data_IF_476886843996
#
_entry.id   IF_476886843996
#
_cell.length_a   1.000
_cell.length_b   1.000
_cell.length_c   1.000
_cell.angle_alpha   90.00
_cell.angle_beta   90.00
_cell.angle_gamma   90.00
#
_symmetry.space_group_name_H-M   'P 1'
#
loop_
_entity.id
_entity.type
_entity.pdbx_description
1 polymer ?
#
# COMPACT_ATOMS: atom_id res chain seq x y z
N UNK A 1 13.19 5.70 -19.42
CA UNK A 1 11.55 5.58 -18.89
C UNK A 1 11.72 6.70 -17.36
N UNK A 2 11.64 7.79 -17.50
CA UNK A 2 11.60 9.11 -16.56
C UNK A 2 11.17 8.13 -14.89
N UNK A 3 12.38 8.15 -13.77
CA UNK A 3 11.80 7.47 -12.33
C UNK A 3 11.16 8.41 -12.03
N UNK A 4 9.70 8.54 -11.33
CA UNK A 4 8.62 9.79 -11.19
C UNK A 4 9.47 9.99 -10.01
N UNK A 5 9.90 11.26 -9.88
CA UNK A 5 9.94 12.26 -8.59
C UNK A 5 9.18 11.94 -7.50
N UNK A 6 9.95 10.97 -6.92
CA UNK A 6 9.10 10.52 -5.34
C UNK A 6 9.49 11.94 -4.57
N UNK A 7 8.39 12.61 -3.95
CA UNK A 7 8.48 13.94 -2.32
C UNK A 7 8.89 13.08 -1.59
N UNK A 8 9.90 12.52 -1.54
CA UNK A 8 10.50 11.48 -0.27
C UNK A 8 9.94 12.76 1.11
N UNK A 9 10.47 13.94 1.28
CA UNK A 9 10.48 15.09 2.52
C UNK A 9 8.46 15.11 2.66
N UNK A 10 8.02 15.40 1.75
CA UNK A 10 6.45 15.54 1.80
C UNK A 10 5.52 14.19 2.50
N UNK A 11 6.49 13.28 1.95
CA UNK A 11 5.93 11.82 2.68
C UNK A 11 6.27 11.80 4.11
N UNK A 12 7.25 12.14 4.38
CA UNK A 12 7.93 12.11 5.71
C UNK A 12 7.18 13.27 6.62
N UNK A 13 6.35 14.69 6.23
CA UNK A 13 6.12 15.65 6.62
C UNK A 13 4.38 14.86 6.99
N UNK A 14 4.13 14.78 5.99
CA UNK A 14 2.24 14.07 5.68
C UNK A 14 2.24 12.80 7.23
N UNK A 15 3.55 11.75 7.09
CA UNK A 15 3.19 10.96 8.19
C UNK A 15 3.60 11.40 9.45
N UNK A 16 4.01 12.43 9.79
CA UNK A 16 3.68 13.13 10.78
C UNK A 16 2.78 13.68 11.24
N UNK A 17 1.60 14.10 10.61
CA UNK A 17 0.16 14.83 10.40
C UNK A 17 -1.02 13.55 11.45
N UNK A 18 -1.14 13.74 12.21
CA UNK A 18 -2.32 12.83 12.90
C UNK A 18 -3.43 12.65 12.29
N UNK A 19 -4.29 13.55 12.07
CA UNK A 19 -5.39 13.92 10.95
C UNK A 19 -5.27 13.12 9.71
N UNK A 20 -4.16 13.05 9.16
CA UNK A 20 -3.59 12.15 7.98
C UNK A 20 -3.76 10.52 8.55
N UNK A 21 -2.80 10.66 9.46
CA UNK A 21 -2.82 8.69 10.18
C UNK A 21 -4.36 8.26 10.56
N UNK A 22 -5.17 9.35 11.58
CA UNK A 22 -6.51 9.03 11.61
C UNK A 22 -6.99 8.50 10.75
N UNK A 23 -7.20 9.81 9.16
CA UNK A 23 -8.05 9.26 8.22
C UNK A 23 -7.67 7.85 7.48
N UNK A 24 -6.67 7.68 7.16
CA UNK A 24 -6.01 6.62 7.01
C UNK A 24 -6.24 5.43 7.72
N UNK A 25 -6.54 5.36 9.20
CA UNK A 25 -6.76 4.23 10.01
C UNK A 25 -8.05 4.08 9.38
N UNK A 26 -8.78 5.03 9.49
CA UNK A 26 -10.46 4.76 9.24
C UNK A 26 -11.03 4.19 8.09
N UNK A 27 -10.20 4.74 6.84
CA UNK A 27 -10.32 4.28 5.59
C UNK A 27 -9.60 2.88 5.33
N UNK A 28 -8.79 2.56 5.72
CA UNK A 28 -8.27 0.72 5.81
C UNK A 28 -9.43 0.16 6.50
N UNK A 29 -9.76 0.47 7.83
CA UNK A 29 -11.04 -0.33 8.86
C UNK A 29 -12.26 -0.07 8.06
N UNK A 30 -12.47 0.53 7.21
CA UNK A 30 -13.49 0.48 6.32
C UNK A 30 -13.23 -0.91 4.99
N UNK A 31 -11.94 -0.30 4.60
CA UNK A 31 -11.86 -1.37 3.40
C UNK A 31 -11.69 -2.53 4.05
N UNK A 32 -10.91 -2.97 5.14
CA UNK A 32 -10.86 -4.79 6.18
C UNK A 32 -12.24 -4.91 6.28
N UNK A 33 -13.25 -3.90 6.10
CA UNK A 33 -14.57 -4.65 6.72
C UNK A 33 -15.01 -5.15 5.41
N UNK A 34 -15.54 -4.12 4.19
CA UNK A 34 -16.25 -4.46 3.58
C UNK A 34 -15.76 -4.92 2.36
N UNK A 35 -13.79 -5.86 2.83
CA UNK A 35 -13.56 -6.93 1.89
C UNK A 35 -14.04 -8.03 2.97
N UNK A 36 -13.36 -7.82 3.79
CA UNK A 36 -14.44 -9.15 4.65
C UNK A 36 -15.74 -9.50 5.06
N UNK A 37 -16.81 -8.78 4.05
CA UNK A 37 -18.23 -9.01 3.74
C UNK A 37 -18.61 -10.01 2.53
N UNK A 38 -17.22 -10.23 1.84
CA UNK A 38 -17.07 -11.26 1.03
C UNK A 38 -16.54 -12.55 1.20
N UNK A 39 -16.14 -12.48 2.59
CA UNK A 39 -15.26 -13.74 3.25
C UNK A 39 -14.63 -14.47 2.30
N UNK A 40 -13.05 -13.39 1.74
CA UNK A 40 -12.13 -14.35 0.33
C UNK A 40 -11.45 -15.39 0.95
N UNK A 41 -11.18 -16.24 0.53
CA UNK A 41 -9.91 -16.81 0.93
C UNK A 41 -8.55 -16.36 -0.09
N UNK A 42 -8.12 -16.80 0.87
CA UNK A 42 -5.73 -16.59 0.29
C UNK A 42 -5.35 -17.74 -0.27
N UNK A 43 -5.61 -18.51 -0.84
CA UNK A 43 -5.06 -19.72 -1.33
C UNK A 43 -4.16 -19.78 -1.44
N UNK A 44 -3.41 -18.72 -2.31
CA UNK A 44 -1.95 -18.34 -2.21
C UNK A 44 -1.15 -18.39 -1.35
N UNK A 45 -1.35 -18.05 -0.57
CA UNK A 45 -0.82 -17.58 1.67
C UNK A 45 0.04 -16.77 1.27
N UNK A 46 -0.13 -15.52 0.49
CA UNK A 46 0.76 -14.01 0.44
C UNK A 46 1.93 -14.81 -0.86
N UNK A 47 2.07 -15.99 -1.46
CA UNK A 47 2.67 -16.16 -2.59
C UNK A 47 3.05 -15.23 -3.26
N UNK A 48 1.41 -14.11 -3.71
CA UNK A 48 1.56 -13.51 -5.00
C UNK A 48 1.90 -12.12 -3.97
N UNK A 49 2.59 -11.84 -3.03
CA UNK A 49 3.60 -10.96 -2.53
C UNK A 49 5.05 -10.83 -3.28
N UNK A 50 5.72 -12.18 -3.67
CA UNK A 50 6.85 -12.05 -4.75
C UNK A 50 6.12 -11.50 -5.57
N UNK A 51 6.54 -10.01 -5.83
CA UNK A 51 5.85 -9.29 -6.95
C UNK A 51 6.35 -9.85 -8.42
N UNK A 52 7.85 -9.73 -8.18
CA UNK A 52 8.03 -10.06 -9.86
C UNK A 52 7.92 -12.26 -10.18
N UNK A 53 8.02 -12.44 -9.17
CA UNK A 53 7.95 -14.40 -9.64
C UNK A 53 6.68 -14.47 -9.94
N UNK A 54 5.51 -13.57 -9.87
CA UNK A 54 3.64 -13.46 -9.98
C UNK A 54 3.76 -12.38 -11.20
N UNK A 55 4.93 -11.73 -11.72
CA UNK A 55 4.61 -10.57 -12.59
C UNK A 55 3.97 -9.13 -12.40
N UNK A 56 3.28 -9.19 -10.85
CA UNK A 56 2.97 -8.36 -10.25
C UNK A 56 3.41 -6.68 -9.80
N UNK A 57 2.29 -5.63 -10.29
CA UNK A 57 3.50 -4.53 -9.52
C UNK A 57 2.14 -4.14 -8.83
N UNK A 58 2.91 -3.25 -7.60
CA UNK A 58 1.85 -2.99 -6.47
C UNK A 58 1.83 -1.19 -6.80
N UNK A 59 1.00 -0.95 -7.09
CA UNK A 59 0.92 0.59 -6.73
C UNK A 59 0.14 1.37 -5.75
N UNK A 60 0.52 2.21 -5.51
CA UNK A 60 0.84 3.23 -4.38
C UNK A 60 0.30 4.61 -4.26
N UNK A 61 -0.61 5.00 -3.72
CA UNK A 61 -0.62 6.46 -3.39
C UNK A 61 0.13 7.23 -1.94
N UNK A 62 0.14 8.62 -2.01
CA UNK A 62 1.17 9.34 -1.08
C UNK A 62 0.68 9.38 0.26
N UNK A 63 -0.74 9.23 0.13
CA UNK A 63 -1.28 8.82 1.91
C UNK A 63 -1.39 7.65 2.15
N UNK A 64 -1.06 6.21 1.55
CA UNK A 64 -0.68 5.25 1.66
C UNK A 64 0.65 4.58 2.30
N UNK A 65 1.54 5.38 1.47
CA UNK A 65 3.17 5.32 1.93
C UNK A 65 2.99 6.44 2.78
N UNK A 66 2.86 7.50 3.32
CA UNK A 66 2.63 8.51 5.04
C UNK A 66 2.21 7.72 6.05
N UNK A 67 0.97 6.97 5.71
CA UNK A 67 0.55 6.06 6.67
C UNK A 67 1.55 4.54 6.76
N UNK A 68 2.10 4.24 6.17
CA UNK A 68 3.08 3.11 6.09
C UNK A 68 4.11 4.03 6.94
N UNK A 69 4.73 4.64 6.75
CA UNK A 69 5.87 5.57 7.54
C UNK A 69 5.34 5.63 8.81
N UNK A 70 4.17 6.46 9.31
CA UNK A 70 3.82 6.68 10.11
C UNK A 70 3.53 5.47 11.44
N UNK A 71 3.48 4.14 10.72
CA UNK A 71 3.21 2.84 11.52
C UNK A 71 4.75 2.08 11.15
N UNK A 72 5.94 2.30 11.05
CA UNK A 72 7.04 1.41 11.16
C UNK A 72 6.92 1.24 12.31
N UNK A 73 7.72 -0.11 12.33
CA UNK A 73 7.99 -1.19 13.77
C UNK A 73 9.42 -0.43 13.63
N UNK A 74 10.47 -0.67 12.46
CA UNK A 74 11.29 -0.64 12.17
C UNK A 74 12.20 1.16 12.02
N UNK A 75 12.99 1.66 12.35
CA UNK A 75 13.28 3.11 12.50
C UNK A 75 13.55 3.03 10.74
N UNK A 76 14.53 1.95 10.36
CA UNK A 76 14.90 2.04 8.60
C UNK A 76 13.77 1.25 7.68
N UNK A 77 13.61 1.65 6.88
CA UNK A 77 13.23 1.06 5.27
C UNK A 77 13.71 0.04 5.19
N UNK A 78 13.36 -1.27 4.55
CA UNK A 78 13.83 -2.12 4.25
C UNK A 78 14.82 -2.46 2.94
N UNK A 79 15.81 -2.63 3.25
CA UNK A 79 16.51 -2.78 1.82
C UNK A 79 15.89 -3.25 0.42
N UNK A 80 15.70 -2.64 -0.73
CA UNK A 80 15.14 -3.78 -1.96
C UNK A 80 16.08 -4.13 -2.37
N UNK A 81 16.22 -5.44 -2.73
CA UNK A 81 17.39 -6.09 -3.25
C UNK A 81 17.26 -6.98 -4.60
N UNK A 82 15.88 -6.81 -5.06
CA UNK A 82 15.15 -7.39 -6.41
C UNK A 82 13.86 -6.74 -6.62
N UNK A 83 13.27 -7.91 -7.14
CA UNK A 83 11.53 -7.50 -7.51
C UNK A 83 10.79 -8.56 -6.54
N UNK A 84 11.41 -8.59 -5.72
CA UNK A 84 10.20 -9.10 -3.91
C UNK A 84 9.88 -7.93 -3.14
N UNK A 85 8.99 -7.77 -2.95
CA UNK A 85 8.16 -6.83 -1.67
C UNK A 85 9.35 -7.58 -0.62
N UNK A 86 10.27 -6.10 0.03
CA UNK A 86 10.73 -6.65 1.82
C UNK A 86 10.57 -7.44 2.56
N UNK A 87 8.90 -7.14 2.20
CA UNK A 87 8.38 -7.17 3.72
C UNK A 87 7.64 -8.35 3.30
N UNK A 88 7.73 -9.36 2.33
CA UNK A 88 7.27 -10.97 1.90
C UNK A 88 8.69 -11.67 2.78
N UNK A 89 9.03 -12.05 3.70
CA UNK A 89 10.18 -12.95 4.14
C UNK A 89 9.03 -13.90 4.93
N UNK A 90 9.61 -15.25 5.14
CA UNK A 90 9.55 -16.42 6.05
C UNK A 90 7.72 -16.82 5.55
N UNK A 91 7.58 -16.74 4.57
CA UNK A 91 5.60 -16.97 3.86
C UNK A 91 5.25 -15.80 4.75
N UNK A 92 5.68 -14.89 5.10
CA UNK A 92 4.11 -14.17 5.24
C UNK A 92 4.61 -12.71 5.03
N UNK A 93 3.85 -11.58 5.42
CA UNK A 93 3.31 -9.90 5.12
C UNK A 93 4.06 -9.36 6.56
N UNK A 94 5.25 -9.00 6.87
CA UNK A 94 5.76 -8.53 7.79
C UNK A 94 5.26 -6.76 7.81
N UNK A 95 4.42 -5.92 7.32
CA UNK A 95 4.08 -5.11 6.69
C UNK A 95 2.32 -5.32 6.94
N UNK A 96 1.84 -5.97 7.49
CA UNK A 96 0.03 -6.73 7.29
C UNK A 96 -0.73 -5.57 7.41
N UNK A 97 -0.36 -4.63 8.98
CA UNK A 97 -1.47 -4.01 9.15
C UNK A 97 -1.38 -2.62 8.47
N UNK A 98 0.06 -2.05 7.72
CA UNK A 98 0.03 -1.06 7.64
C UNK A 98 0.26 -1.34 5.82
N UNK A 99 -0.28 -2.36 5.12
CA UNK A 99 -0.38 -2.66 3.72
C UNK A 99 -0.96 -1.79 2.78
N UNK A 100 -0.53 -1.20 1.90
CA UNK A 100 -1.39 -0.46 0.78
C UNK A 100 -2.57 -1.22 0.55
N UNK A 101 -3.92 -0.49 -0.27
CA UNK A 101 -4.55 -1.19 -0.40
C UNK A 101 -4.74 -2.40 -1.95
N UNK A 102 -3.72 -2.10 -2.32
CA UNK A 102 -3.56 -2.82 -3.69
C UNK A 102 -3.56 -4.54 -2.69
N UNK A 103 -2.90 -4.20 -1.85
CA UNK A 103 -2.22 -5.55 -1.26
C UNK A 103 -3.46 -5.95 0.03
N UNK A 104 -4.44 -5.26 0.39
CA UNK A 104 -5.23 -5.93 0.88
C UNK A 104 -6.74 -6.24 0.30
N UNK A 105 -6.91 -5.61 -1.14
CA UNK A 105 -7.95 -6.31 -2.09
C UNK A 105 -7.89 -7.49 -2.79
N UNK A 106 -6.11 -7.00 -3.25
CA UNK A 106 -6.12 -8.71 -4.16
C UNK A 106 -6.18 -9.60 -3.23
N UNK A 107 -7.24 -10.85 -4.17
CA UNK A 107 -7.20 -12.47 -3.99
C UNK A 107 -7.11 -13.28 -5.08
N UNK A 108 -6.38 -13.85 -4.82
CA UNK A 108 -6.08 -15.27 -6.61
C UNK A 108 -7.90 -15.66 -6.15
N UNK A 109 -8.49 -15.76 -5.47
CA UNK A 109 -9.82 -16.95 -5.25
C UNK A 109 -10.67 -16.30 -6.81
N UNK A 110 -11.32 -17.56 -7.75
CA UNK A 110 -12.21 -17.03 -8.37
C UNK A 110 -13.42 -15.87 -8.17
N UNK A 111 -13.82 -16.67 -6.26
CA UNK A 111 -15.21 -15.49 -6.35
C UNK A 111 -14.69 -14.15 -5.88
N UNK A 112 -13.41 -13.85 -5.98
CA UNK A 112 -12.86 -11.92 -6.16
C UNK A 112 -13.28 -11.83 -6.72
N UNK A 113 -13.46 -12.45 -8.35
CA UNK A 113 -13.03 -11.46 -9.38
C UNK A 113 -14.08 -10.35 -10.02
N UNK A 114 -15.39 -11.04 -9.30
CA UNK A 114 -17.02 -10.13 -9.22
C UNK A 114 -16.94 -8.59 -8.48
N UNK A 115 -15.93 -8.47 -7.10
CA UNK A 115 -15.78 -7.78 -6.45
C UNK A 115 -14.48 -7.14 -6.48
N UNK A 116 -13.29 -7.97 -6.88
CA UNK A 116 -12.32 -6.82 -6.18
C UNK A 116 -11.77 -5.89 -7.05
N UNK A 117 -12.50 -5.74 -8.05
CA UNK A 117 -12.24 -4.28 -9.12
C UNK A 117 -13.38 -3.34 -8.89
N UNK A 118 -14.54 -3.39 -8.78
CA UNK A 118 -15.47 -2.64 -8.30
C UNK A 118 -15.02 -1.90 -7.02
N UNK A 119 -14.70 -2.64 -6.36
CA UNK A 119 -14.01 -1.82 -4.60
C UNK A 119 -12.96 -1.11 -4.76
N UNK A 120 -11.71 -1.65 -5.56
CA UNK A 120 -10.56 -0.97 -5.57
C UNK A 120 -11.15 0.66 -6.55
N UNK A 121 -11.43 0.43 -7.30
CA UNK A 121 -12.27 1.66 -8.16
C UNK A 121 -13.09 2.56 -7.12
N UNK A 122 -13.87 2.15 -6.63
CA UNK A 122 -14.40 3.05 -5.44
C UNK A 122 -13.66 3.15 -4.67
N UNK A 123 -12.78 2.58 -3.55
CA UNK A 123 -11.59 2.94 -2.89
C UNK A 123 -10.92 3.80 -3.55
N UNK A 124 -10.27 4.08 -4.38
CA UNK A 124 -9.40 4.43 -5.11
C UNK A 124 -10.12 5.61 -5.40
N UNK A 125 -11.31 6.10 -5.54
CA UNK A 125 -12.17 7.47 -5.86
C UNK A 125 -11.86 8.20 -4.17
N UNK A 126 -12.32 7.48 -3.43
CA UNK A 126 -12.14 8.15 -2.01
C UNK A 126 -10.89 8.43 -1.84
N UNK A 127 -9.87 7.46 -1.53
CA UNK A 127 -8.59 7.66 -1.50
C UNK A 127 -8.03 8.68 -2.30
N UNK A 128 -8.53 9.16 -3.50
CA UNK A 128 -8.34 10.67 -4.25
C UNK A 128 -8.87 11.79 -3.19
N UNK A 129 -10.04 11.66 -2.93
CA UNK A 129 -10.86 12.83 -1.96
C UNK A 129 -10.11 13.05 -1.52
N UNK A 130 -9.81 12.09 -0.37
CA UNK A 130 -8.76 12.32 0.88
C UNK A 130 -7.71 12.79 0.92
N UNK A 131 -6.88 12.37 -0.30
CA UNK A 131 -5.94 13.42 -0.72
C UNK A 131 -6.06 15.18 -0.89
N UNK A 132 -7.56 15.72 -1.93
CA UNK A 132 -7.80 16.71 -1.72
C UNK A 132 -8.22 17.21 -0.45
N UNK A 133 -9.21 16.56 0.38
CA UNK A 133 -9.23 17.11 1.82
C UNK A 133 -8.32 17.17 2.64
N UNK A 134 -7.13 16.38 3.07
CA UNK A 134 -6.19 16.45 3.78
C UNK A 134 -5.09 17.49 3.10
N UNK A 135 -5.18 18.06 1.85
CA UNK A 135 -4.23 18.64 1.07
C UNK A 135 -2.94 17.83 1.01
N UNK A 136 -2.83 16.88 1.11
CA UNK A 136 -1.48 15.59 0.60
C UNK A 136 -1.55 15.34 -0.71
N UNK A 137 -0.33 16.08 -2.08
CA UNK A 137 -0.26 16.09 -3.03
C UNK A 137 -0.38 14.12 -3.46
N UNK A 138 -1.16 13.74 -4.23
CA UNK A 138 -1.32 12.93 -4.70
C UNK A 138 -0.11 12.49 -6.36
N UNK A 139 0.58 11.61 -5.56
CA UNK A 139 1.26 10.52 -6.50
C UNK A 139 0.35 8.90 -6.83
N UNK A 140 0.67 8.47 -8.15
CA UNK A 140 0.62 7.00 -7.99
C UNK A 140 1.84 6.08 -8.81
N UNK A 141 2.35 5.61 -7.46
CA UNK A 141 3.64 5.16 -8.26
C UNK A 141 3.92 3.43 -7.81
N UNK A 142 4.75 3.08 -8.15
CA UNK A 142 5.37 1.55 -7.75
C UNK A 142 5.66 1.77 -6.96
N UNK A 143 5.31 0.86 -5.97
CA UNK A 143 5.74 0.43 -4.51
C UNK A 143 7.06 0.18 -4.61
N UNK A 144 8.04 -0.46 -5.29
CA UNK A 144 9.41 -0.66 -5.06
C UNK A 144 10.31 0.20 -5.61
N UNK A 145 9.54 1.24 -6.27
CA UNK A 145 10.23 2.81 -6.80
C UNK A 145 9.98 3.52 -5.37
N UNK A 146 9.02 3.70 -5.00
CA UNK A 146 8.67 4.27 -3.31
C UNK A 146 9.84 3.99 -3.08
N UNK A 147 9.62 2.27 -2.12
CA UNK A 147 10.74 2.22 -1.49
C UNK A 147 12.36 2.33 -1.34
N UNK A 148 12.91 1.95 -2.94
CA UNK A 148 14.13 2.47 -3.03
C UNK A 148 14.13 4.38 -3.48
N UNK A 149 13.70 5.09 -3.55
CA UNK A 149 13.18 6.29 -3.13
C UNK A 149 13.49 7.03 -1.64
N UNK A 150 12.50 6.28 -0.60
CA UNK A 150 12.53 6.40 0.58
C UNK A 150 14.13 5.47 1.54
N UNK A 151 14.70 4.68 0.79
CA UNK A 151 16.31 4.00 1.33
C UNK A 151 17.23 5.33 0.93
N UNK A 152 17.27 5.67 -0.39
CA UNK A 152 18.44 7.09 -0.73
C UNK A 152 18.39 8.44 0.30
N UNK A 153 17.20 8.48 1.27
CA UNK A 153 16.96 9.59 2.23
C UNK A 153 17.98 9.00 3.38
N UNK A 154 17.82 7.93 3.75
CA UNK A 154 18.65 6.91 4.81
C UNK A 154 19.77 7.88 5.43
#
# INVERSE_FOLDING_TARGET
MNQPDIPVDALYQAAKRPEVVAAMRAFYGDADRRIAAHSPTCWNRGACCRLGEYGHRLYVTALEVAYYLAHRRQEQVPTVTGESCPHAHDGQCHARERRPLGCRIFYCDPAAQHWQGPLTEELLRRLRRLHDELNVPCFYADWLVVLRALQQRQ
#
